data_IF_372617784349
#
_entry.id   IF_372617784349
#
_cell.length_a   1.000
_cell.length_b   1.000
_cell.length_c   1.000
_cell.angle_alpha   90.00
_cell.angle_beta   90.00
_cell.angle_gamma   90.00
#
_symmetry.space_group_name_H-M   'P 1'
#
loop_
_entity.id
_entity.type
_entity.pdbx_description
1 polymer ?
#
# COMPACT_ATOMS: atom_id res chain seq x y z
N UNK A 1 35.97 18.13 -9.13
CA UNK A 1 35.36 17.42 -8.43
C UNK A 1 34.38 16.93 -9.22
N UNK A 2 34.01 16.02 -10.25
CA UNK A 2 33.21 15.72 -10.92
C UNK A 2 33.07 14.35 -11.01
N UNK A 3 31.83 13.42 -11.43
CA UNK A 3 32.09 12.53 -11.63
C UNK A 3 30.93 11.57 -10.76
N UNK A 4 30.12 11.74 -10.08
CA UNK A 4 28.50 10.78 -9.59
C UNK A 4 27.58 10.94 -9.72
N UNK A 5 26.85 11.87 -10.78
CA UNK A 5 26.17 12.32 -11.80
C UNK A 5 26.05 10.76 -13.10
N UNK A 6 26.35 9.42 -12.77
CA UNK A 6 26.23 8.89 -13.48
C UNK A 6 25.33 8.86 -14.43
N UNK A 7 24.89 8.98 -15.90
CA UNK A 7 24.04 9.06 -16.65
C UNK A 7 23.23 7.63 -16.39
N UNK A 8 21.87 7.59 -15.92
CA UNK A 8 21.02 6.58 -16.17
C UNK A 8 21.17 6.15 -17.39
N UNK A 9 21.67 5.03 -17.73
CA UNK A 9 21.79 4.65 -19.02
C UNK A 9 20.33 4.66 -19.87
N UNK A 10 20.27 5.23 -21.01
CA UNK A 10 19.14 5.69 -21.75
C UNK A 10 17.74 4.08 -21.46
N UNK A 11 18.71 2.87 -21.60
CA UNK A 11 17.57 1.89 -21.59
C UNK A 11 16.71 1.72 -20.24
N UNK A 12 17.57 2.00 -18.94
CA UNK A 12 17.20 1.88 -17.67
C UNK A 12 16.26 3.04 -17.40
N UNK A 13 16.19 4.15 -17.91
CA UNK A 13 15.16 5.12 -18.48
C UNK A 13 14.30 4.62 -19.02
N UNK A 14 14.59 3.94 -20.36
CA UNK A 14 13.27 3.42 -21.17
C UNK A 14 12.40 2.47 -20.06
N UNK A 15 12.81 1.89 -19.36
CA UNK A 15 12.33 0.25 -18.72
C UNK A 15 11.88 0.75 -17.69
N UNK A 16 12.34 1.99 -16.94
CA UNK A 16 11.38 2.96 -15.96
C UNK A 16 10.30 3.81 -16.09
N UNK A 17 10.20 4.26 -17.23
CA UNK A 17 8.45 4.57 -17.71
C UNK A 17 8.15 3.65 -18.08
N UNK A 18 8.34 2.59 -19.19
CA UNK A 18 7.39 1.57 -19.34
C UNK A 18 6.71 1.49 -18.04
N UNK A 19 7.76 0.80 -16.90
CA UNK A 19 7.18 0.39 -15.35
C UNK A 19 6.31 1.40 -14.70
N UNK A 20 6.60 2.34 -14.87
CA UNK A 20 5.71 3.83 -14.29
C UNK A 20 4.25 3.85 -15.10
N UNK A 21 3.97 3.58 -16.94
CA UNK A 21 3.25 3.82 -17.19
C UNK A 21 1.94 3.05 -16.77
N UNK A 22 2.74 1.50 -16.48
CA UNK A 22 1.56 0.38 -16.17
C UNK A 22 1.36 0.82 -14.73
N UNK A 23 2.20 1.20 -13.66
CA UNK A 23 2.04 1.13 -12.57
C UNK A 23 0.57 2.70 -12.52
N UNK A 24 0.77 3.63 -13.44
CA UNK A 24 -0.29 4.60 -13.27
C UNK A 24 -1.95 3.81 -13.69
N UNK A 25 -1.31 3.29 -14.76
CA UNK A 25 -2.73 2.39 -15.14
C UNK A 25 -3.24 1.20 -13.92
N UNK A 26 -2.42 0.84 -13.20
CA UNK A 26 -3.31 -0.57 -11.86
C UNK A 26 -3.87 0.65 -11.05
N UNK A 27 -2.83 1.82 -10.73
CA UNK A 27 -3.54 2.55 -9.72
C UNK A 27 -4.77 3.23 -9.70
N UNK A 28 -4.96 3.94 -11.38
CA UNK A 28 -6.30 4.21 -12.05
C UNK A 28 -7.31 3.55 -11.98
N UNK A 29 -7.08 2.44 -12.49
CA UNK A 29 -7.71 1.22 -12.10
C UNK A 29 -8.26 0.65 -10.92
N UNK A 30 -7.29 0.55 -10.12
CA UNK A 30 -7.83 0.08 -8.58
C UNK A 30 -7.81 1.56 -7.71
N UNK A 31 -8.34 2.76 -8.16
CA UNK A 31 -9.29 3.64 -7.57
C UNK A 31 -9.85 3.77 -7.45
N UNK A 32 -11.06 2.71 -7.60
CA UNK A 32 -12.63 2.28 -7.38
C UNK A 32 -12.64 0.94 -6.56
N UNK A 33 -12.15 0.27 -6.67
CA UNK A 33 -12.47 -0.86 -5.86
C UNK A 33 -11.78 -0.39 -4.39
N UNK A 34 -10.87 0.32 -4.79
CA UNK A 34 -9.69 1.04 -2.84
C UNK A 34 -10.80 2.04 -2.29
N UNK A 35 -11.54 3.02 -2.98
CA UNK A 35 -12.63 3.58 -2.77
C UNK A 35 -13.80 2.96 -2.33
N UNK A 36 -14.20 1.89 -2.88
CA UNK A 36 -15.27 0.74 -1.95
C UNK A 36 -15.04 0.49 -0.93
N UNK A 37 -14.12 0.02 -0.71
CA UNK A 37 -13.18 -0.30 0.71
C UNK A 37 -13.27 0.44 1.23
N UNK A 38 -12.77 1.21 1.08
CA UNK A 38 -12.64 2.68 2.60
C UNK A 38 -13.96 3.11 2.94
N UNK A 39 -15.12 3.22 2.04
CA UNK A 39 -16.68 4.19 2.48
C UNK A 39 -17.48 2.88 2.93
N UNK A 40 -17.43 1.88 2.17
CA UNK A 40 -18.23 0.56 2.68
C UNK A 40 -18.25 0.25 4.37
N UNK A 41 -17.11 0.12 5.28
CA UNK A 41 -17.06 -0.01 6.19
C UNK A 41 -17.56 0.83 7.32
N UNK A 42 -17.18 2.55 6.70
CA UNK A 42 -17.74 2.98 7.48
C UNK A 42 -18.58 3.53 7.76
N UNK A 43 -20.45 3.31 7.87
CA UNK A 43 -21.70 3.06 8.40
C UNK A 43 -21.62 2.29 9.38
N UNK A 44 -21.04 1.08 9.29
CA UNK A 44 -20.35 -0.03 10.37
C UNK A 44 -20.11 0.48 11.66
N UNK A 45 -18.78 1.34 11.32
CA UNK A 45 -18.00 2.20 12.45
C UNK A 45 -18.99 2.88 12.97
N UNK A 46 -19.23 3.79 11.95
CA UNK A 46 -20.03 5.02 12.85
C UNK A 46 -21.36 4.32 13.79
N UNK A 47 -22.38 3.44 13.12
CA UNK A 47 -22.68 2.39 14.29
C UNK A 47 -22.55 1.96 15.04
N UNK A 48 -21.12 1.71 15.04
CA UNK A 48 -20.70 1.20 16.80
C UNK A 48 -20.42 1.96 17.76
N UNK A 49 -19.78 3.21 16.85
CA UNK A 49 -19.50 3.96 18.26
C UNK A 49 -20.83 4.97 18.45
N UNK A 50 -21.66 5.13 17.42
CA UNK A 50 -22.83 6.08 17.63
C UNK A 50 -24.09 5.39 18.96
N UNK A 51 -23.67 3.55 18.77
CA UNK A 51 -24.24 3.01 20.02
C UNK A 51 -23.10 2.80 21.34
N UNK A 52 -21.72 3.04 21.42
CA UNK A 52 -21.37 3.15 22.30
C UNK A 52 -21.65 3.84 23.91
N UNK A 53 -22.07 5.35 23.59
CA UNK A 53 -22.94 5.84 24.55
C UNK A 53 -24.05 4.85 25.54
N UNK A 54 -25.07 3.81 24.85
CA UNK A 54 -25.90 2.97 25.20
C UNK A 54 -25.07 2.09 26.28
N UNK A 55 -24.26 2.12 26.54
CA UNK A 55 -23.68 0.64 27.34
C UNK A 55 -23.21 1.32 28.54
N UNK A 56 -23.79 0.75 29.51
CA UNK A 56 -23.26 1.25 31.05
C UNK A 56 -21.33 0.34 31.41
N UNK A 57 -20.83 0.65 32.30
CA UNK A 57 -20.02 -0.08 32.57
C UNK A 57 -18.59 -0.61 31.92
N UNK A 58 -18.00 -2.03 32.27
CA UNK A 58 -17.13 -2.21 31.30
C UNK A 58 -17.38 -2.19 29.56
N UNK A 59 -18.69 -2.77 29.42
CA UNK A 59 -19.31 -2.77 27.93
C UNK A 59 -18.75 -1.76 27.52
N UNK A 60 -19.15 -0.65 28.40
CA UNK A 60 -18.87 0.93 26.93
C UNK A 60 -17.50 0.42 26.39
N UNK A 61 -16.46 0.63 27.60
CA UNK A 61 -15.13 0.74 27.22
C UNK A 61 -14.73 -0.42 26.01
N UNK A 62 -15.13 -1.74 26.10
CA UNK A 62 -14.72 -2.69 24.78
C UNK A 62 -15.73 -1.94 23.83
N UNK A 63 -16.35 -1.36 23.76
CA UNK A 63 -17.28 -1.13 22.27
C UNK A 63 -16.41 -0.17 22.11
N UNK A 64 -16.13 0.94 22.26
CA UNK A 64 -15.11 2.05 22.25
C UNK A 64 -13.74 1.67 21.57
N UNK A 65 -13.32 0.95 22.40
CA UNK A 65 -12.37 0.29 21.92
C UNK A 65 -12.12 -0.15 20.73
N UNK A 66 -13.24 -0.97 20.47
CA UNK A 66 -13.50 -1.91 19.29
C UNK A 66 -13.80 -1.05 17.83
N UNK A 67 -14.38 0.27 18.37
CA UNK A 67 -14.97 0.91 17.19
C UNK A 67 -13.75 1.87 16.82
N UNK A 68 -12.78 2.21 17.63
CA UNK A 68 -11.28 3.09 17.67
C UNK A 68 -10.83 2.25 16.87
N UNK A 69 -10.30 1.13 17.34
CA UNK A 69 -9.36 0.14 16.32
C UNK A 69 -10.24 0.14 15.24
N UNK A 70 -11.27 -0.17 14.80
CA UNK A 70 -11.64 -0.36 13.32
C UNK A 70 -11.58 1.38 12.42
N UNK A 71 -11.51 2.40 13.24
CA UNK A 71 -11.29 3.88 12.59
C UNK A 71 -9.65 4.25 12.76
N UNK A 72 -9.12 3.65 13.25
CA UNK A 72 -7.64 3.42 13.14
C UNK A 72 -7.14 3.05 11.81
N UNK A 73 -7.60 1.46 11.76
CA UNK A 73 -7.18 0.89 10.39
C UNK A 73 -7.89 1.50 9.34
N UNK A 74 -9.07 2.15 8.98
CA UNK A 74 -9.25 2.96 8.20
C UNK A 74 -8.95 4.12 7.69
N UNK A 75 -8.30 4.64 8.48
CA UNK A 75 -7.43 6.05 8.37
C UNK A 75 -6.29 5.40 8.04
N UNK A 76 -5.75 4.41 8.96
CA UNK A 76 -4.66 4.18 8.26
C UNK A 76 -4.28 4.13 6.49
N UNK A 77 -5.53 3.57 6.09
CA UNK A 77 -5.93 2.72 4.72
C UNK A 77 -5.70 3.16 3.51
N UNK A 78 -6.66 5.12 4.40
CA UNK A 78 -7.19 5.99 3.79
C UNK A 78 -5.85 6.83 3.23
N UNK A 79 -4.71 6.97 4.65
CA UNK A 79 -3.55 7.60 4.30
C UNK A 79 -2.53 6.58 3.20
N UNK A 80 -3.02 5.65 3.53
CA UNK A 80 -1.82 5.02 2.23
C UNK A 80 -1.93 5.32 0.79
N UNK A 81 -3.82 5.23 0.97
CA UNK A 81 -4.34 5.59 -0.43
C UNK A 81 -3.92 6.64 -1.06
N UNK A 82 -4.01 7.70 -0.50
CA UNK A 82 -3.80 9.13 -0.43
C UNK A 82 -2.22 9.15 -1.02
N UNK A 83 -1.44 8.64 -0.08
CA UNK A 83 -0.03 8.91 -0.77
C UNK A 83 0.40 8.19 -2.16
N UNK A 84 -0.22 7.09 -2.20
CA UNK A 84 -0.13 6.34 -3.70
C UNK A 84 -0.65 7.18 -4.55
N UNK A 85 -2.02 7.40 -4.83
CA UNK A 85 -2.33 7.96 -5.45
C UNK A 85 -1.53 9.98 -5.61
N UNK A 86 -1.26 10.18 -4.63
CA UNK A 86 -0.36 11.55 -4.95
C UNK A 86 1.28 11.42 -5.41
N UNK A 87 1.25 9.85 -5.29
CA UNK A 87 2.95 9.68 -5.84
C UNK A 87 2.61 9.33 -7.63
N UNK A 88 1.25 8.64 -8.06
CA UNK A 88 1.03 8.44 -9.41
C UNK A 88 0.99 9.55 -10.08
N UNK A 89 0.32 10.66 -9.22
CA UNK A 89 0.03 12.03 -9.94
C UNK A 89 1.11 12.61 -10.62
N UNK A 90 2.20 12.45 -10.73
CA UNK A 90 3.51 12.99 -11.05
C UNK A 90 4.06 11.84 -11.73
N UNK A 91 4.09 11.27 -12.85
CA UNK A 91 4.38 10.00 -13.58
C UNK A 91 5.97 10.15 -13.85
N UNK A 92 6.82 11.48 -13.81
CA UNK A 92 7.94 11.80 -14.45
C UNK A 92 8.98 11.80 -13.19
N UNK A 93 8.58 11.69 -12.00
CA UNK A 93 9.62 12.33 -11.01
C UNK A 93 9.63 11.13 -10.30
N UNK A 94 8.19 9.80 -10.72
CA UNK A 94 8.58 8.41 -10.40
C UNK A 94 9.05 7.99 -11.00
N UNK A 95 9.49 7.90 -12.27
CA UNK A 95 10.20 6.86 -13.50
C UNK A 95 11.65 7.39 -13.07
N UNK A 96 11.55 8.80 -12.61
CA UNK A 96 13.38 8.94 -12.12
C UNK A 96 13.76 8.06 -10.79
N UNK A 97 12.40 8.65 -9.99
CA UNK A 97 13.05 8.19 -8.95
C UNK A 97 13.14 6.54 -8.66
N UNK A 98 12.35 5.35 -9.51
CA UNK A 98 12.76 4.03 -9.80
C UNK A 98 14.15 4.04 -10.95
N UNK A 99 14.22 4.89 -11.26
CA UNK A 99 15.71 4.50 -12.09
C UNK A 99 16.46 4.80 -10.81
N UNK A 100 16.94 5.41 -9.89
CA UNK A 100 17.38 5.63 -8.72
C UNK A 100 17.49 4.96 -8.29
N UNK A 101 16.54 4.07 -7.76
CA UNK A 101 16.33 2.97 -7.11
C UNK A 101 17.03 1.47 -7.45
N UNK A 102 16.63 1.82 -8.70
CA UNK A 102 17.52 0.21 -9.54
C UNK A 102 18.76 0.76 -9.47
N UNK A 103 19.23 1.98 -9.72
CA UNK A 103 20.96 2.57 -9.53
C UNK A 103 21.32 1.72 -8.27
N UNK A 104 20.63 2.51 -7.43
CA UNK A 104 21.14 2.00 -5.50
C UNK A 104 21.05 0.70 -5.17
N UNK A 105 20.51 -0.36 -6.48
CA UNK A 105 20.13 -1.99 -6.23
C UNK A 105 21.94 -2.54 -6.74
N UNK A 106 22.64 -1.53 -6.86
CA UNK A 106 23.89 -2.61 -8.12
C UNK A 106 23.92 -3.22 -8.46
N UNK A 107 22.66 -3.75 -8.90
CA UNK A 107 22.41 -4.87 -9.98
C UNK A 107 21.33 -4.56 -10.78
N UNK A 108 21.85 -3.52 -11.76
CA UNK A 108 21.19 -2.62 -12.78
C UNK A 108 20.34 -3.69 -14.13
N UNK A 109 21.63 -4.89 -14.25
CA UNK A 109 20.53 -5.79 -15.10
C UNK A 109 20.07 -7.04 -14.44
N UNK A 110 20.05 -7.38 -13.83
CA UNK A 110 19.18 -8.29 -12.71
C UNK A 110 17.58 -7.27 -13.08
N UNK A 111 17.72 -6.52 -12.09
CA UNK A 111 16.66 -5.07 -12.30
C UNK A 111 15.69 -4.79 -13.62
N UNK A 112 16.88 -4.50 -14.48
CA UNK A 112 16.04 -4.57 -15.73
C UNK A 112 15.47 -5.74 -16.13
N UNK A 113 15.51 -7.10 -16.55
CA UNK A 113 14.83 -8.01 -16.84
C UNK A 113 13.70 -8.07 -15.90
N UNK A 114 13.91 -7.83 -14.77
CA UNK A 114 12.33 -7.28 -13.98
C UNK A 114 11.15 -6.62 -14.48
N UNK A 115 11.94 -5.26 -14.65
CA UNK A 115 10.54 -4.44 -15.57
C UNK A 115 10.69 -4.70 -16.73
N UNK A 116 11.16 -5.07 -17.63
CA UNK A 116 10.68 -5.68 -18.82
C UNK A 116 9.89 -7.36 -18.79
N UNK A 117 9.71 -7.84 -17.78
CA UNK A 117 9.28 -8.65 -17.35
C UNK A 117 7.78 -8.25 -16.81
N UNK A 118 7.76 -7.19 -15.74
CA UNK A 118 6.47 -6.55 -15.82
C UNK A 118 5.90 -5.45 -16.86
N UNK A 119 6.55 -5.28 -17.71
CA UNK A 119 6.29 -4.50 -19.14
C UNK A 119 5.76 -5.74 -20.26
N UNK A 120 6.31 -6.58 -20.16
CA UNK A 120 5.57 -8.09 -20.98
C UNK A 120 4.72 -8.54 -20.89
N UNK A 121 3.51 -8.19 -19.63
CA UNK A 121 2.30 -9.14 -19.85
C UNK A 121 2.27 -10.15 -19.51
N UNK A 122 3.12 -11.15 -18.40
CA UNK A 122 3.01 -12.25 -17.76
C UNK A 122 2.76 -12.45 -16.60
N UNK A 123 1.30 -11.86 -15.86
CA UNK A 123 1.20 -11.63 -14.39
C UNK A 123 1.35 -12.39 -13.35
N UNK A 124 1.51 -13.28 -13.26
CA UNK A 124 1.48 -14.57 -12.32
C UNK A 124 3.20 -15.57 -12.83
N UNK A 125 3.61 -15.81 -13.34
CA UNK A 125 4.82 -16.32 -13.78
C UNK A 125 5.65 -15.33 -13.37
N UNK A 126 5.68 -13.96 -14.37
CA UNK A 126 6.56 -13.15 -14.07
C UNK A 126 6.44 -12.74 -12.42
N UNK A 127 5.49 -12.26 -11.78
CA UNK A 127 5.86 -12.47 -10.42
C UNK A 127 5.54 -13.39 -9.73
N UNK A 128 5.87 -14.96 -10.03
CA UNK A 128 6.48 -15.60 -9.23
C UNK A 128 7.93 -15.53 -9.43
N UNK A 129 8.43 -15.57 -10.35
CA UNK A 129 10.14 -15.42 -11.04
C UNK A 129 10.56 -13.89 -10.15
N UNK A 130 9.84 -12.66 -9.87
CA UNK A 130 9.67 -11.00 -9.34
C UNK A 130 10.11 -11.49 -7.54
N UNK A 131 9.41 -12.22 -7.61
CA UNK A 131 9.48 -12.91 -5.50
C UNK A 131 10.47 -13.73 -5.62
N UNK A 132 11.13 -14.65 -6.41
CA UNK A 132 12.36 -15.57 -6.39
C UNK A 132 13.73 -14.50 -6.34
N UNK A 133 13.83 -13.43 -7.54
CA UNK A 133 14.28 -12.50 -7.25
C UNK A 133 14.51 -11.45 -6.41
N UNK A 134 13.58 -11.07 -6.00
CA UNK A 134 13.58 -10.29 -4.73
C UNK A 134 13.83 -10.86 -3.22
N UNK A 135 13.62 -12.19 -3.17
CA UNK A 135 14.26 -12.75 -2.01
C UNK A 135 15.60 -12.88 -2.15
N UNK A 136 16.49 -13.11 -3.84
CA UNK A 136 17.84 -13.19 -3.82
C UNK A 136 18.90 -11.46 -4.14
N UNK A 137 18.20 -10.59 -3.81
CA UNK A 137 18.76 -9.99 -3.71
C UNK A 137 19.17 -9.43 -2.29
N UNK A 138 20.02 -9.65 -2.06
CA UNK A 138 20.87 -9.61 -0.55
C UNK A 138 20.36 -7.56 -0.49
N UNK A 139 19.15 -7.35 0.59
CA UNK A 139 19.07 -5.81 1.23
C UNK A 139 20.26 -5.31 1.75
N UNK A 140 20.74 -4.82 1.21
CA UNK A 140 22.26 -4.17 1.92
C UNK A 140 21.99 -2.60 2.58
N UNK A 141 22.01 -2.17 3.42
CA UNK A 141 21.32 -1.00 4.52
C UNK A 141 21.56 -0.02 3.70
N UNK A 142 22.59 0.32 2.58
CA UNK A 142 22.68 1.35 2.19
C UNK A 142 21.53 1.61 0.67
N UNK A 143 20.95 0.59 0.31
CA UNK A 143 19.67 0.60 -0.63
C UNK A 143 18.16 0.83 0.03
N UNK A 144 18.10 0.36 1.57
CA UNK A 144 16.99 0.50 2.44
C UNK A 144 17.56 1.62 2.79
N UNK A 145 18.04 2.38 3.26
CA UNK A 145 18.36 3.99 3.70
C UNK A 145 18.07 4.98 2.39
N UNK A 146 18.19 4.36 1.31
CA UNK A 146 18.56 5.36 0.42
C UNK A 146 16.86 5.50 -0.43
N UNK A 147 15.86 4.26 -0.24
CA UNK A 147 14.85 4.18 -0.55
C UNK A 147 13.56 4.74 0.47
N UNK A 148 14.23 4.92 1.43
CA UNK A 148 13.57 5.52 2.71
C UNK A 148 13.40 6.81 2.40
N UNK A 149 14.78 7.55 1.39
CA UNK A 149 14.69 8.81 1.39
C UNK A 149 13.85 9.33 -0.06
N UNK A 150 13.44 8.76 -0.89
CA UNK A 150 12.64 8.41 -1.96
C UNK A 150 11.17 8.62 -1.70
N UNK A 151 10.79 9.89 -2.11
CA UNK A 151 9.02 10.12 -1.51
C UNK A 151 8.28 9.51 -2.52
N UNK A 152 8.33 8.83 -3.73
CA UNK A 152 7.09 8.26 -4.29
C UNK A 152 7.82 6.62 -4.42
N UNK A 153 9.11 6.52 -5.16
CA UNK A 153 8.63 5.19 -5.15
C UNK A 153 9.42 4.03 -3.73
N UNK A 154 9.51 4.80 -2.89
CA UNK A 154 9.66 3.73 -1.07
C UNK A 154 8.02 3.48 -1.11
N UNK A 155 6.65 3.56 -1.30
CA UNK A 155 5.44 3.09 -1.15
C UNK A 155 5.22 1.65 -2.47
N UNK A 156 6.24 1.65 -3.11
CA UNK A 156 6.22 0.23 -4.85
C UNK A 156 7.29 -0.65 -3.96
N UNK A 157 8.20 -0.65 -3.03
CA UNK A 157 9.64 -1.00 -2.57
C UNK A 157 9.69 -1.55 -1.24
N UNK A 158 10.38 -2.96 -1.27
CA UNK A 158 10.03 -4.22 -0.20
C UNK A 158 10.16 -3.45 1.23
N UNK A 159 10.83 -2.10 1.39
CA UNK A 159 10.67 -2.00 2.95
C UNK A 159 9.34 -1.63 3.57
N UNK A 160 8.63 -1.07 2.47
CA UNK A 160 7.03 -0.68 3.14
C UNK A 160 6.19 -1.92 2.41
N UNK A 161 6.69 -2.55 1.26
CA UNK A 161 5.42 -3.64 0.63
C UNK A 161 4.96 -4.26 1.76
N UNK A 162 5.92 -4.70 2.91
CA UNK A 162 5.05 -5.58 4.06
C UNK A 162 4.38 -5.07 4.62
N UNK A 163 4.54 -3.82 4.76
CA UNK A 163 2.95 -2.94 5.84
C UNK A 163 2.14 -2.43 5.26
N UNK A 164 2.28 -2.46 3.44
CA UNK A 164 1.19 -1.97 2.61
C UNK A 164 0.26 -3.16 2.64
N UNK A 165 0.73 -4.80 2.30
CA UNK A 165 0.18 -5.69 2.37
C UNK A 165 -0.65 -5.66 3.44
N UNK A 166 -0.10 -5.52 4.40
CA UNK A 166 -0.65 -5.81 6.33
C UNK A 166 -1.86 -4.79 6.28
N UNK A 167 -1.75 -3.60 5.46
CA UNK A 167 -3.07 -3.28 5.93
C UNK A 167 -3.80 -2.87 4.99
N UNK A 168 -3.60 -3.25 3.36
CA UNK A 168 -4.51 -3.67 2.57
C UNK A 168 -5.27 -4.89 3.33
N UNK A 169 -4.27 -6.46 3.53
CA UNK A 169 -5.11 -7.28 3.97
C UNK A 169 -6.03 -7.24 5.40
N UNK A 170 -5.58 -5.97 6.07
CA UNK A 170 -6.51 -5.29 7.39
C UNK A 170 -8.08 -4.51 6.78
N UNK A 171 -7.25 -4.15 6.06
CA UNK A 171 -8.69 -2.97 5.01
C UNK A 171 -9.62 -4.05 4.62
N UNK A 172 -9.20 -5.25 4.05
CA UNK A 172 -10.41 -5.77 3.60
C UNK A 172 -10.81 -6.82 4.48
N UNK A 173 -10.30 -7.14 5.66
CA UNK A 173 -11.06 -8.05 6.81
C UNK A 173 -11.79 -6.88 7.77
N UNK A 174 -11.67 -5.36 7.45
CA UNK A 174 -12.13 -4.15 8.01
C UNK A 174 -13.96 -4.81 7.70
N UNK A 175 -14.28 -4.87 6.43
CA UNK A 175 -15.98 -5.23 6.16
C UNK A 175 -16.37 -6.03 6.97
N UNK A 176 -15.94 -7.74 7.16
CA UNK A 176 -16.18 -8.56 7.83
C UNK A 176 -16.04 -8.49 9.44
N UNK A 177 -14.93 -7.87 9.62
CA UNK A 177 -15.52 -6.91 11.06
C UNK A 177 -16.23 -6.28 11.97
N UNK A 178 -16.38 -5.28 10.84
CA UNK A 178 -17.01 -4.55 11.38
C UNK A 178 -18.75 -4.63 11.04
N UNK A 179 -18.90 -5.38 10.39
CA UNK A 179 -20.49 -5.98 10.04
C UNK A 179 -20.74 -7.15 11.67
N UNK A 180 -19.51 -7.67 11.91
CA UNK A 180 -20.37 -8.66 12.88
C UNK A 180 -20.05 -7.78 13.84
N UNK A 181 -19.01 -6.77 14.61
CA UNK A 181 -19.10 -5.92 15.35
C UNK A 181 -20.34 -4.90 15.69
N UNK A 182 -21.29 -4.43 14.33
CA UNK A 182 -22.28 -3.70 14.69
C UNK A 182 -23.48 -4.15 15.16
N UNK A 183 -23.72 -5.64 14.08
CA UNK A 183 -24.69 -6.96 14.38
C UNK A 183 -24.86 -7.06 16.00
N UNK A 184 -23.50 -7.52 16.40
CA UNK A 184 -23.63 -7.83 18.24
C UNK A 184 -23.90 -6.16 18.96
N UNK A 185 -23.27 -5.31 18.57
CA UNK A 185 -23.43 -4.28 19.21
C UNK A 185 -24.79 -3.57 19.14
N UNK A 186 -25.74 -4.00 18.26
CA UNK A 186 -26.71 -3.89 18.10
C UNK A 186 -27.38 -4.69 18.64
N UNK A 187 -27.49 -5.55 18.43
CA UNK A 187 -28.42 -6.88 19.76
C UNK A 187 -27.94 -6.50 20.95
N UNK A 188 -26.60 -6.42 21.50
CA UNK A 188 -26.76 -6.28 22.99
C UNK A 188 -27.12 -4.65 23.67
N UNK A 189 -27.58 -4.27 22.48
CA UNK A 189 -27.82 -2.56 22.38
C UNK A 189 -29.87 -2.84 22.71
N UNK A 190 -29.85 -3.68 21.93
CA UNK A 190 -31.22 -4.05 22.32
C UNK A 190 -32.12 -5.46 23.00
N UNK A 191 -31.00 -5.86 23.45
CA UNK A 191 -31.32 -6.89 24.26
C UNK A 191 -31.18 -6.16 26.00
N UNK A 192 -30.84 -4.67 26.38
CA UNK A 192 -30.84 -3.88 27.14
C UNK A 192 -31.81 -2.73 27.28
N UNK A 193 -33.09 -2.78 26.36
CA UNK A 193 -33.49 -1.71 26.50
C UNK A 193 -35.03 -2.08 26.94
#
# INVERSE_FOLDING_TARGET
>A
MDGVTSRVDGQTEQAAQRATQVIVLAARVLRWPTLALLVLPLPLIITVLALAPTFDGPGRFVVLAVGIAMALVSAAFAGRRYKVLKAVEDPVGLATELGIAVNLSGRADETRGVLEAVAGGGGWRAFSRLKGLWSGVGMTGRWIDGIGDLPRARYFLPPKIGTTVTVVVAALWLLPVSFVAAVFTIIAAVARA
#
